data_IF_777956978907
#
_entry.id   IF_777956978907
#
_cell.length_a   1.000
_cell.length_b   1.000
_cell.length_c   1.000
_cell.angle_alpha   90.00
_cell.angle_beta   90.00
_cell.angle_gamma   90.00
#
_symmetry.space_group_name_H-M   'P 1'
#
loop_
_entity.id
_entity.type
_entity.pdbx_description
1 polymer ?
#
# COMPACT_ATOMS: atom_id res chain seq x y z
N UNK A 1 3.19 -26.23 13.26
CA UNK A 1 4.75 -25.40 14.29
C UNK A 1 3.76 -24.26 13.09
N UNK A 2 3.80 -22.59 13.66
CA UNK A 2 3.62 -21.98 12.99
C UNK A 2 5.04 -21.64 12.16
N UNK A 3 4.71 -21.51 10.64
CA UNK A 3 5.80 -21.04 9.78
C UNK A 3 6.57 -19.94 10.41
N UNK A 4 7.81 -20.09 10.61
CA UNK A 4 9.13 -19.26 11.16
C UNK A 4 9.25 -18.48 9.76
N UNK A 5 8.76 -17.35 9.83
CA UNK A 5 8.76 -16.09 8.95
C UNK A 5 9.69 -15.26 9.50
N UNK A 6 10.71 -15.34 10.95
CA UNK A 6 11.89 -15.07 10.99
C UNK A 6 13.06 -14.55 10.16
N UNK A 7 13.52 -14.32 9.42
CA UNK A 7 14.85 -14.36 9.28
C UNK A 7 15.78 -14.53 9.76
N UNK A 8 16.97 -15.85 9.43
CA UNK A 8 17.81 -16.15 10.30
C UNK A 8 19.29 -15.46 9.86
N UNK A 9 20.04 -14.98 10.17
CA UNK A 9 21.35 -15.04 10.17
C UNK A 9 22.26 -16.44 10.23
N UNK A 10 22.91 -16.47 9.20
CA UNK A 10 24.58 -17.73 8.95
C UNK A 10 24.44 -18.10 10.19
N UNK A 11 25.16 -18.92 10.68
CA UNK A 11 24.97 -19.94 10.22
C UNK A 11 23.55 -21.18 10.76
N UNK A 12 22.66 -20.27 11.30
CA UNK A 12 21.33 -20.51 11.71
C UNK A 12 21.25 -22.17 10.72
N UNK A 13 20.96 -23.18 12.13
CA UNK A 13 19.82 -24.48 11.11
C UNK A 13 18.58 -23.65 10.56
N UNK A 14 17.80 -22.73 11.05
CA UNK A 14 16.53 -21.83 10.73
C UNK A 14 17.12 -21.20 8.93
N UNK A 15 18.04 -20.60 8.72
CA UNK A 15 18.52 -19.89 7.74
C UNK A 15 17.49 -20.08 6.49
N UNK A 16 17.01 -19.23 5.98
CA UNK A 16 16.39 -19.55 4.15
C UNK A 16 16.88 -18.48 3.54
N UNK A 17 16.40 -18.42 2.26
CA UNK A 17 16.79 -17.29 1.46
C UNK A 17 15.09 -17.18 0.56
N UNK A 18 14.75 -16.23 0.88
CA UNK A 18 13.67 -15.97 0.15
C UNK A 18 13.33 -14.50 -0.66
N UNK A 19 12.57 -15.10 -1.78
CA UNK A 19 12.66 -14.26 -2.72
C UNK A 19 11.06 -13.90 -2.99
N UNK A 20 11.25 -12.38 -2.07
CA UNK A 20 10.02 -12.07 -2.55
C UNK A 20 10.44 -10.56 -2.53
N UNK A 21 9.44 -9.41 -2.69
CA UNK A 21 9.19 -7.98 -3.00
C UNK A 21 8.77 -6.84 -2.21
N UNK A 22 9.69 -5.67 -1.96
CA UNK A 22 8.92 -4.93 -0.65
C UNK A 22 9.02 -3.51 -1.73
N UNK A 23 8.28 -2.31 -1.07
CA UNK A 23 8.03 -1.28 -1.89
C UNK A 23 9.55 -0.29 -1.58
N UNK A 24 10.33 0.07 -3.03
CA UNK A 24 11.18 1.02 -2.98
C UNK A 24 10.89 2.71 -3.00
N UNK A 25 9.73 2.58 -4.29
CA UNK A 25 9.12 4.04 -3.93
C UNK A 25 7.54 4.25 -3.70
N UNK A 26 6.80 5.00 -3.48
CA UNK A 26 5.49 5.64 -3.69
C UNK A 26 5.38 6.72 -4.39
N UNK A 27 3.94 7.01 -4.94
CA UNK A 27 3.51 7.73 -6.05
C UNK A 27 2.20 8.10 -5.56
N UNK A 28 1.94 8.81 -5.27
CA UNK A 28 0.45 9.32 -5.29
C UNK A 28 0.27 10.75 -6.39
N UNK A 29 -1.11 10.30 -6.63
CA UNK A 29 -2.32 11.46 -7.38
C UNK A 29 -3.41 11.24 -6.84
N UNK A 30 -3.56 12.80 -6.42
CA UNK A 30 -4.59 12.99 -5.60
C UNK A 30 -5.20 14.37 -7.04
N UNK A 31 -6.68 14.37 -6.61
CA UNK A 31 -7.40 15.06 -7.80
C UNK A 31 -7.99 16.10 -6.13
N UNK A 32 -8.01 17.76 -6.54
CA UNK A 32 -7.81 18.51 -5.28
C UNK A 32 -9.78 19.04 -5.82
N UNK A 33 -10.77 19.47 -4.98
CA UNK A 33 -12.20 19.68 -4.74
C UNK A 33 -12.36 20.71 -6.45
N UNK A 34 -10.98 21.34 -6.54
CA UNK A 34 -11.53 22.31 -7.60
C UNK A 34 -10.49 22.23 -8.89
N UNK A 35 -10.24 21.10 -8.70
CA UNK A 35 -9.65 19.86 -10.11
C UNK A 35 -8.51 19.38 -10.46
N UNK A 36 -7.49 20.50 -9.44
CA UNK A 36 -6.28 20.45 -9.74
C UNK A 36 -5.36 18.72 -9.70
N UNK A 37 -4.63 18.30 -10.39
CA UNK A 37 -3.79 17.54 -10.28
C UNK A 37 -2.43 17.38 -9.39
N UNK A 38 -3.00 17.13 -8.02
CA UNK A 38 -1.34 16.85 -7.16
C UNK A 38 -0.77 15.77 -7.23
N UNK A 39 0.39 15.03 -7.56
CA UNK A 39 0.89 14.41 -7.67
C UNK A 39 2.73 14.54 -7.07
N UNK A 40 2.92 13.78 -5.78
CA UNK A 40 3.83 13.23 -5.29
C UNK A 40 4.85 12.07 -5.28
N UNK A 41 5.85 12.31 -5.14
CA UNK A 41 6.69 10.86 -5.27
C UNK A 41 7.48 10.81 -3.74
N UNK A 42 7.55 9.66 -3.28
CA UNK A 42 8.46 9.26 -2.49
C UNK A 42 9.37 8.04 -2.34
N UNK A 43 10.84 8.53 -2.46
CA UNK A 43 12.16 7.36 -2.70
C UNK A 43 12.60 6.87 -2.00
N UNK A 44 12.62 5.63 -1.69
CA UNK A 44 14.06 5.01 -0.24
C UNK A 44 14.91 5.33 -0.53
N UNK A 45 15.57 5.46 -1.69
CA UNK A 45 16.86 5.92 -1.88
C UNK A 45 17.34 7.30 -1.12
N UNK A 46 16.53 7.88 -1.12
CA UNK A 46 16.56 9.40 -1.20
C UNK A 46 16.63 9.45 0.52
N UNK A 47 16.14 8.67 1.57
CA UNK A 47 16.82 8.86 3.14
C UNK A 47 17.80 8.64 3.22
N UNK A 48 18.51 9.58 4.01
CA UNK A 48 19.83 9.71 4.19
C UNK A 48 20.42 8.84 5.55
N UNK A 49 21.33 8.85 5.72
CA UNK A 49 21.71 8.05 7.17
C UNK A 49 20.84 8.76 8.06
N UNK A 50 20.79 9.91 8.34
CA UNK A 50 19.67 10.50 9.54
C UNK A 50 18.17 10.21 9.70
N UNK A 51 17.92 9.19 8.80
CA UNK A 51 16.67 8.94 8.62
C UNK A 51 15.52 10.29 8.22
N UNK A 52 16.29 11.00 7.29
CA UNK A 52 15.12 12.19 6.84
C UNK A 52 15.88 12.34 5.19
N UNK A 53 14.37 12.11 5.13
CA UNK A 53 14.21 12.70 3.21
C UNK A 53 12.87 13.44 2.70
N UNK A 54 13.32 13.81 1.60
CA UNK A 54 12.39 14.55 0.75
C UNK A 54 11.70 13.93 0.21
N UNK A 55 10.06 14.81 -0.06
CA UNK A 55 9.26 14.08 -1.31
C UNK A 55 9.70 15.27 -2.26
N UNK A 56 9.07 14.78 -3.76
CA UNK A 56 8.74 15.95 -4.93
C UNK A 56 7.46 16.02 -5.29
N UNK A 57 6.93 17.27 -5.19
CA UNK A 57 5.56 17.42 -5.60
C UNK A 57 5.51 17.86 -6.83
N UNK A 58 4.29 17.79 -7.80
CA UNK A 58 4.09 18.61 -8.90
C UNK A 58 2.44 18.77 -8.39
N UNK A 59 2.24 20.44 -9.28
CA UNK A 59 0.52 20.45 -9.15
C UNK A 59 0.01 20.93 -10.67
N UNK A 60 -0.71 20.44 -11.31
CA UNK A 60 -0.76 20.62 -12.64
C UNK A 60 0.08 20.34 -13.87
N UNK A 61 0.61 21.32 -14.22
CA UNK A 61 1.83 21.56 -15.72
C UNK A 61 2.88 22.22 -14.80
N UNK A 62 2.71 22.59 -13.30
CA UNK A 62 3.53 23.54 -12.71
C UNK A 62 5.21 22.90 -12.65
N UNK A 63 5.92 22.90 -12.21
CA UNK A 63 7.66 22.14 -11.98
C UNK A 63 7.32 21.71 -10.99
N UNK A 64 8.52 20.47 -10.86
CA UNK A 64 8.56 20.17 -9.65
C UNK A 64 8.97 20.48 -8.39
N UNK A 65 8.35 20.67 -6.85
CA UNK A 65 8.88 21.37 -6.07
C UNK A 65 9.17 20.22 -4.87
N UNK A 66 10.40 20.52 -4.26
CA UNK A 66 10.94 19.73 -2.77
C UNK A 66 10.02 19.68 -1.82
N UNK A 67 9.41 18.89 -1.25
CA UNK A 67 8.87 19.00 0.35
C UNK A 67 10.19 18.56 1.23
N UNK A 68 10.48 19.54 1.97
CA UNK A 68 11.44 19.12 2.85
C UNK A 68 10.99 18.49 3.78
N UNK A 69 11.96 18.42 5.08
CA UNK A 69 11.23 17.46 6.05
C UNK A 69 10.62 18.58 7.11
N UNK A 70 10.22 18.10 7.99
CA UNK A 70 8.95 18.92 8.66
C UNK A 70 8.31 19.97 7.75
N UNK A 71 8.10 19.64 6.98
CA UNK A 71 7.34 21.07 5.78
C UNK A 71 5.65 20.23 5.83
N UNK A 72 4.95 21.32 6.29
CA UNK A 72 3.88 21.06 4.98
C UNK A 72 3.26 21.75 4.27
N UNK A 73 2.57 21.14 2.97
CA UNK A 73 2.03 21.87 1.90
C UNK A 73 0.59 21.93 1.88
N UNK A 74 -0.12 23.17 1.79
CA UNK A 74 -1.57 22.90 1.73
C UNK A 74 -1.65 23.10 0.24
N UNK A 75 -2.53 22.17 -0.71
CA UNK A 75 -2.85 22.57 -2.10
C UNK A 75 -4.72 22.18 -1.73
N UNK A 76 -4.98 23.46 -1.80
CA UNK A 76 -6.92 23.36 -1.63
C UNK A 76 -6.95 22.56 -0.30
N UNK A 77 -7.82 21.21 -0.63
CA UNK A 77 -8.55 20.37 0.22
C UNK A 77 -7.16 19.29 0.82
N UNK A 78 -6.29 19.15 -0.41
CA UNK A 78 -5.05 18.38 -0.17
C UNK A 78 -3.98 18.97 0.10
N UNK A 79 -3.23 17.92 1.06
CA UNK A 79 -2.30 18.24 2.24
C UNK A 79 -1.33 17.49 2.16
N UNK A 80 0.05 17.87 1.49
CA UNK A 80 1.70 16.44 1.52
C UNK A 80 2.04 17.67 2.90
N UNK A 81 2.50 16.73 4.04
CA UNK A 81 2.74 16.70 4.69
C UNK A 81 4.17 15.64 5.09
N UNK A 82 5.50 16.56 5.43
CA UNK A 82 6.91 15.38 5.48
C UNK A 82 7.05 15.43 6.75
N UNK A 83 6.83 14.48 7.47
CA UNK A 83 7.05 14.05 9.06
C UNK A 83 8.86 13.38 8.97
N UNK A 84 10.09 13.97 8.87
CA UNK A 84 11.45 13.66 9.06
C UNK A 84 11.55 12.98 7.91
N UNK A 85 10.78 11.36 7.46
CA UNK A 85 11.55 10.66 6.21
C UNK A 85 9.92 9.74 6.23
N UNK A 86 8.73 10.31 7.18
CA UNK A 86 7.58 9.99 6.81
C UNK A 86 6.69 10.94 5.69
N UNK A 87 6.42 10.30 4.56
CA UNK A 87 5.20 11.14 4.02
C UNK A 87 3.68 11.05 4.48
N UNK A 88 2.90 11.87 4.76
CA UNK A 88 1.31 11.96 4.52
C UNK A 88 1.30 12.65 3.77
N UNK A 89 -0.17 12.32 3.13
CA UNK A 89 -0.57 12.64 1.62
C UNK A 89 -2.16 12.74 2.51
N UNK A 90 -2.76 14.09 2.70
CA UNK A 90 -4.50 14.00 2.90
C UNK A 90 -5.45 14.89 2.20
N UNK A 91 -6.21 13.73 1.59
CA UNK A 91 -7.36 14.42 1.30
C UNK A 91 -8.22 13.98 1.55
N UNK A 92 -9.86 14.85 1.30
CA UNK A 92 -11.16 14.77 2.36
C UNK A 92 -11.43 13.31 2.72
N UNK A 93 -11.03 12.27 1.63
CA UNK A 93 -11.76 10.52 1.93
C UNK A 93 -10.59 10.08 2.77
N UNK A 94 -9.19 9.90 2.29
CA UNK A 94 -8.43 9.45 2.72
C UNK A 94 -7.29 10.41 3.31
N UNK A 95 -6.38 9.66 4.41
CA UNK A 95 -5.18 10.01 4.74
C UNK A 95 -4.28 9.16 4.19
N UNK A 96 -3.30 8.49 3.26
CA UNK A 96 -2.34 8.50 3.14
C UNK A 96 -0.64 8.37 3.56
N UNK A 97 -0.62 7.50 4.38
CA UNK A 97 1.07 7.41 4.99
C UNK A 97 1.99 6.82 4.45
N UNK A 98 3.28 7.07 4.16
CA UNK A 98 4.16 6.36 4.02
C UNK A 98 5.42 6.87 4.20
N UNK A 99 5.74 5.23 5.13
CA UNK A 99 6.68 5.41 6.61
C UNK A 99 7.94 4.45 5.83
N UNK A 100 9.42 4.72 6.14
CA UNK A 100 10.22 3.97 5.71
C UNK A 100 10.17 3.37 7.11
N UNK A 101 11.04 1.91 6.32
CA UNK A 101 11.46 0.70 7.56
C UNK A 101 12.83 0.24 6.90
N UNK A 102 13.77 -0.06 7.94
CA UNK A 102 15.31 -0.22 8.05
C UNK A 102 15.29 -1.87 7.56
N UNK A 103 16.23 -2.06 6.48
CA UNK A 103 16.91 -3.69 6.29
C UNK A 103 17.07 -4.17 7.55
N UNK A 104 16.39 -5.09 7.52
CA UNK A 104 17.23 -5.97 8.78
C UNK A 104 18.33 -7.29 8.00
N UNK A 105 17.42 -8.28 7.80
CA UNK A 105 18.33 -9.59 6.87
C UNK A 105 17.71 -9.21 5.98
N UNK A 106 16.97 -8.94 5.06
CA UNK A 106 16.08 -8.60 3.55
C UNK A 106 17.47 -8.11 3.11
N UNK A 107 18.10 -8.63 1.93
CA UNK A 107 18.94 -8.32 1.40
C UNK A 107 18.68 -8.00 0.30
N UNK A 108 19.60 -6.85 -0.74
CA UNK A 108 19.60 -6.83 -2.26
C UNK A 108 18.66 -5.76 -2.42
N UNK A 109 18.92 -4.45 -2.62
CA UNK A 109 18.80 -3.08 -3.75
C UNK A 109 20.42 -2.39 -3.78
N UNK A 110 21.21 -2.64 -4.42
CA UNK A 110 22.27 -2.29 -3.93
C UNK A 110 21.99 -0.50 -3.83
N UNK A 111 23.01 0.07 -2.52
CA UNK A 111 22.32 1.56 -1.88
C UNK A 111 21.36 1.64 -1.37
N UNK A 112 20.77 0.98 -1.34
CA UNK A 112 18.90 1.03 -0.44
C UNK A 112 19.18 0.85 0.74
N UNK A 113 18.82 1.08 1.93
CA UNK A 113 18.54 1.08 3.28
C UNK A 113 17.27 0.84 3.92
N UNK A 114 16.50 1.18 3.26
CA UNK A 114 15.14 1.06 3.77
C UNK A 114 14.14 0.57 3.01
N UNK A 115 12.98 -0.07 3.52
CA UNK A 115 11.67 -0.02 2.25
C UNK A 115 10.71 1.25 2.52
N UNK A 116 9.95 0.85 2.14
CA UNK A 116 8.33 1.74 2.33
C UNK A 116 7.36 1.19 2.85
N UNK A 117 6.67 1.11 3.38
CA UNK A 117 5.52 0.87 4.27
C UNK A 117 4.03 2.06 3.86
N UNK A 118 3.33 1.13 2.94
CA UNK A 118 2.17 2.53 2.50
C UNK A 118 0.81 1.95 3.21
N UNK A 119 0.47 3.27 4.31
CA UNK A 119 -0.87 2.70 5.11
C UNK A 119 -1.72 3.98 4.24
N UNK A 120 -3.28 3.56 4.25
CA UNK A 120 -4.54 4.18 3.90
C UNK A 120 -5.58 4.28 5.29
N UNK A 121 -5.93 5.27 5.15
CA UNK A 121 -6.91 5.64 6.37
C UNK A 121 -7.77 6.09 6.08
N UNK A 122 -9.64 5.61 5.99
CA UNK A 122 -10.83 6.65 5.95
C UNK A 122 -10.21 7.67 6.51
N UNK A 123 -11.21 8.76 6.25
CA UNK A 123 -11.57 10.19 6.69
C UNK A 123 -12.97 10.37 6.61
N UNK A 124 -13.34 9.64 6.29
CA UNK A 124 -15.21 9.70 5.96
C UNK A 124 -15.68 8.03 6.21
N UNK A 125 -16.99 8.00 6.71
CA UNK A 125 -17.27 6.88 7.00
C UNK A 125 -17.41 5.59 5.49
N UNK A 126 -17.23 4.64 5.50
CA UNK A 126 -16.98 3.70 4.51
C UNK A 126 -18.64 3.90 3.68
N UNK A 127 -19.61 3.42 4.46
CA UNK A 127 -21.02 3.62 3.62
C UNK A 127 -21.34 5.31 2.79
N UNK A 128 -20.60 6.56 3.10
CA UNK A 128 -20.71 7.23 3.14
C UNK A 128 -20.13 8.14 1.58
N UNK A 129 -19.46 6.78 1.18
CA UNK A 129 -18.32 7.16 0.07
C UNK A 129 -18.84 6.93 -1.16
N UNK A 130 -19.48 7.85 -2.14
CA UNK A 130 -19.81 7.87 -3.71
C UNK A 130 -19.24 7.07 -4.46
N UNK A 131 -17.74 6.75 -4.21
CA UNK A 131 -17.02 5.97 -4.85
C UNK A 131 -16.48 5.04 -3.86
N UNK A 132 -17.12 3.55 -3.79
CA UNK A 132 -15.91 2.91 -2.84
C UNK A 132 -14.39 2.33 -3.81
N UNK A 133 -13.33 2.55 -3.13
CA UNK A 133 -12.17 2.32 -3.38
C UNK A 133 -11.84 0.73 -4.13
N UNK A 134 -11.09 0.93 -4.69
CA UNK A 134 -10.63 -0.31 -5.48
C UNK A 134 -9.11 -0.48 -5.96
N UNK A 135 -8.34 -1.27 -5.96
CA UNK A 135 -7.18 -1.50 -5.77
C UNK A 135 -6.13 -2.53 -5.31
N UNK A 136 -5.30 -2.89 -4.67
CA UNK A 136 -4.62 -3.93 -4.01
C UNK A 136 -4.99 -3.44 -2.44
N UNK A 137 -4.61 -2.40 -2.21
CA UNK A 137 -4.79 -2.04 -0.77
C UNK A 137 -6.38 -1.55 -0.46
N UNK A 138 -7.12 -1.75 0.25
CA UNK A 138 -8.24 -1.14 0.63
C UNK A 138 -9.62 -1.50 0.07
N UNK A 139 -9.10 -2.67 -0.73
CA UNK A 139 -10.27 -3.31 -1.56
C UNK A 139 -11.55 -4.15 -0.68
N UNK A 140 -11.31 -4.08 0.82
CA UNK A 140 -12.22 -4.82 1.47
C UNK A 140 -13.18 -3.78 1.61
N UNK A 141 -13.27 -2.21 1.48
CA UNK A 141 -14.36 -1.38 1.33
C UNK A 141 -15.46 -1.46 0.91
N UNK A 142 -16.04 -2.38 0.92
CA UNK A 142 -17.38 -2.88 -0.25
C UNK A 142 -18.45 -2.33 0.75
N UNK A 143 -18.70 -1.74 1.74
CA UNK A 143 -20.46 -1.77 2.46
C UNK A 143 -21.14 -2.86 2.93
N UNK A 144 -20.11 -4.09 2.46
CA UNK A 144 -20.86 -5.50 3.27
C UNK A 144 -20.61 -6.18 4.63
N UNK A 145 -19.51 -5.81 5.16
CA UNK A 145 -18.74 -5.68 6.91
C UNK A 145 -18.29 -7.03 6.03
N UNK A 146 -17.98 -7.57 5.12
CA UNK A 146 -17.27 -8.54 4.98
C UNK A 146 -15.37 -8.64 4.62
N UNK A 147 -14.47 -9.37 5.31
CA UNK A 147 -12.99 -9.36 5.26
C UNK A 147 -13.19 -10.86 4.46
N UNK A 148 -11.92 -10.99 3.22
CA UNK A 148 -11.63 -11.93 2.78
C UNK A 148 -10.08 -12.09 2.70
N UNK A 149 -9.78 -13.35 3.36
CA UNK A 149 -8.28 -13.85 3.26
C UNK A 149 -8.05 -14.35 1.53
N UNK A 150 -6.61 -13.73 1.72
CA UNK A 150 -5.94 -14.44 0.28
C UNK A 150 -5.62 -15.82 0.70
N UNK A 151 -4.55 -16.19 -0.15
CA UNK A 151 -3.63 -17.14 0.06
C UNK A 151 -2.59 -16.74 0.44
N UNK A 152 -2.18 -17.49 1.22
CA UNK A 152 -0.83 -17.48 2.20
C UNK A 152 0.47 -18.37 1.81
N UNK A 153 1.74 -17.50 1.91
CA UNK A 153 2.80 -18.31 1.21
C UNK A 153 3.29 -19.70 2.42
N UNK A 154 3.16 -20.79 2.26
CA UNK A 154 3.60 -22.16 2.81
C UNK A 154 5.62 -22.11 2.86
N UNK A 155 6.06 -21.10 3.88
CA UNK A 155 7.68 -20.96 3.99
C UNK A 155 7.88 -22.45 4.41
N UNK A 156 9.37 -22.44 4.25
CA UNK A 156 9.75 -23.84 4.59
C UNK A 156 10.95 -23.32 5.89
N UNK A 157 11.44 -24.58 6.67
CA UNK A 157 11.70 -23.75 8.01
C UNK A 157 13.46 -23.68 7.37
N UNK A 158 13.97 -24.20 6.17
CA UNK A 158 15.28 -23.65 5.58
C UNK A 158 15.50 -24.14 4.36
N UNK A 159 16.18 -23.19 3.58
CA UNK A 159 16.91 -23.49 2.43
C UNK A 159 16.28 -22.17 0.93
N UNK A 160 15.85 -22.03 0.34
CA UNK A 160 15.48 -21.16 -0.49
C UNK A 160 13.95 -21.25 -1.00
N UNK A 161 13.07 -20.04 -0.92
CA UNK A 161 12.05 -20.03 -1.72
C UNK A 161 11.47 -18.71 -2.12
N UNK A 162 10.65 -19.17 -3.38
CA UNK A 162 10.21 -17.71 -4.14
C UNK A 162 8.45 -17.51 -3.75
N UNK A 163 7.88 -16.42 -3.37
CA UNK A 163 6.65 -16.22 -3.23
C UNK A 163 5.92 -15.84 -4.02
N UNK A 164 4.32 -16.68 -3.79
CA UNK A 164 4.25 -17.13 -4.97
C UNK A 164 2.44 -16.45 -4.67
N UNK A 165 1.94 -16.24 -3.67
CA UNK A 165 0.65 -16.76 -3.30
C UNK A 165 -0.31 -15.15 -3.46
N UNK A 166 0.59 -13.63 -3.78
CA UNK A 166 0.33 -12.68 -4.37
C UNK A 166 -1.16 -12.14 -4.15
N UNK A 167 -1.62 -11.85 -2.76
CA UNK A 167 -3.49 -11.60 -2.92
C UNK A 167 -4.30 -12.38 -3.34
N UNK A 168 -3.52 -13.46 -4.30
CA UNK A 168 -4.65 -14.61 -4.84
C UNK A 168 -5.83 -14.87 -3.81
N UNK A 169 -7.58 -14.37 -4.22
CA UNK A 169 -8.49 -15.00 -3.47
C UNK A 169 -9.15 -13.79 -2.60
N UNK A 170 -8.09 -12.84 -2.29
CA UNK A 170 -8.95 -11.84 -1.89
C UNK A 170 -9.03 -10.43 -2.45
N UNK A 171 -8.37 -10.41 -3.77
CA UNK A 171 -8.44 -8.83 -4.88
C UNK A 171 -9.41 -9.83 -5.68
N UNK A 172 -9.71 -8.92 -6.11
CA UNK A 172 -10.96 -9.17 -7.78
C UNK A 172 -9.99 -9.37 -9.02
N UNK A 173 -9.95 -10.13 -9.83
CA UNK A 173 -8.98 -10.31 -10.74
C UNK A 173 -7.39 -10.75 -10.22
N UNK A 174 -6.38 -10.41 -11.44
CA UNK A 174 -5.08 -11.13 -10.95
C UNK A 174 -4.13 -9.57 -11.02
N UNK A 175 -3.02 -9.98 -9.75
CA UNK A 175 -2.05 -8.61 -9.84
C UNK A 175 -1.51 -7.72 -10.73
N UNK A 176 -1.78 -8.45 -12.36
CA UNK A 176 -1.24 -8.14 -13.64
C UNK A 176 -2.10 -7.20 -13.90
N UNK A 177 -3.75 -7.11 -13.42
CA UNK A 177 -4.64 -6.07 -13.39
C UNK A 177 -4.67 -4.77 -13.01
N UNK A 178 -3.42 -5.04 -12.17
CA UNK A 178 -3.13 -3.66 -11.12
C UNK A 178 -2.06 -2.99 -11.70
N UNK A 179 -0.95 -3.30 -12.27
CA UNK A 179 0.13 -2.64 -13.07
C UNK A 179 -0.27 -1.54 -13.83
N UNK A 180 0.08 -0.53 -12.96
CA UNK A 180 0.22 1.13 -13.88
C UNK A 180 1.08 0.64 -14.93
N UNK A 181 0.99 1.63 -15.95
CA UNK A 181 1.67 2.36 -17.07
C UNK A 181 3.10 3.30 -16.96
N UNK A 182 2.76 3.70 -15.75
CA UNK A 182 3.59 5.26 -15.23
C UNK A 182 3.27 5.32 -14.16
N UNK A 183 4.63 5.83 -12.87
CA UNK A 183 4.49 6.22 -11.92
C UNK A 183 3.21 6.95 -11.55
N UNK A 184 2.63 8.21 -12.40
CA UNK A 184 1.28 8.76 -12.34
C UNK A 184 0.21 8.50 -12.90
N UNK A 185 0.27 7.73 -13.59
CA UNK A 185 -1.13 6.49 -14.01
C UNK A 185 -1.82 5.90 -13.23
N UNK A 186 -3.02 6.82 -13.78
CA UNK A 186 -4.70 6.35 -12.72
C UNK A 186 -5.19 5.31 -13.45
N UNK A 187 -5.00 5.07 -14.79
CA UNK A 187 -5.56 3.90 -15.80
C UNK A 187 -5.49 2.68 -15.53
N UNK A 188 -6.38 1.64 -15.23
CA UNK A 188 -5.94 0.33 -15.08
C UNK A 188 -7.33 -0.43 -15.05
N UNK A 189 -7.59 -2.05 -14.89
CA UNK A 189 -8.81 -2.24 -15.46
C UNK A 189 -9.55 -2.05 -14.32
N UNK A 190 -9.36 -1.94 -13.26
CA UNK A 190 -10.73 -1.50 -12.14
C UNK A 190 -10.30 -0.33 -11.91
N UNK A 191 -10.01 0.76 -12.51
CA UNK A 191 -9.71 2.19 -12.20
C UNK A 191 -10.96 2.90 -11.61
N UNK A 192 -11.12 3.35 -11.04
CA UNK A 192 -12.52 4.38 -10.15
C UNK A 192 -11.55 5.62 -10.33
N UNK A 193 -10.42 6.26 -10.30
CA UNK A 193 -9.81 7.45 -10.47
C UNK A 193 -10.89 8.67 -11.13
N UNK A 194 -11.18 9.70 -10.56
CA UNK A 194 -12.31 10.56 -11.11
C UNK A 194 -13.06 10.41 -11.58
N UNK A 195 -13.80 9.31 -10.89
CA UNK A 195 -15.63 8.87 -11.14
C UNK A 195 -16.22 9.41 -10.02
N UNK A 196 -17.09 9.76 -10.11
CA UNK A 196 -18.38 10.67 -9.21
C UNK A 196 -19.60 9.81 -8.67
N UNK A 197 -19.54 8.22 -8.96
CA UNK A 197 -20.52 7.20 -8.23
C UNK A 197 -19.87 5.86 -9.12
N UNK A 198 -19.10 5.02 -8.12
CA UNK A 198 -19.51 3.41 -8.14
C UNK A 198 -19.70 2.21 -7.47
N UNK A 199 -20.09 1.90 -7.61
CA UNK A 199 -20.67 0.56 -6.60
C UNK A 199 -19.63 -0.06 -5.96
N UNK A 200 -19.26 -0.58 -5.13
CA UNK A 200 -18.86 -1.64 -4.56
C UNK A 200 -18.22 -3.07 -5.48
N UNK A 201 -17.93 -3.61 -5.08
CA UNK A 201 -17.33 -4.81 -5.54
C UNK A 201 -18.12 -6.23 -5.09
N UNK A 202 -18.81 -7.10 -6.22
CA UNK A 202 -19.98 -7.98 -6.38
C UNK A 202 -19.32 -9.07 -5.27
N UNK A 203 -19.31 -8.71 -4.38
CA UNK A 203 -18.40 -10.67 -3.31
C UNK A 203 -19.28 -11.23 -3.45
N UNK A 204 -20.50 -11.38 -3.73
CA UNK A 204 -20.84 -12.74 -3.68
C UNK A 204 -20.95 -13.40 -5.18
N UNK A 205 -20.92 -12.11 -6.37
CA UNK A 205 -20.79 -12.70 -7.18
C UNK A 205 -19.56 -13.24 -7.88
N UNK A 206 -18.44 -12.81 -7.53
CA UNK A 206 -17.13 -13.11 -7.13
C UNK A 206 -16.56 -14.07 -6.71
N UNK A 207 -17.33 -14.73 -5.34
CA UNK A 207 -17.25 -16.17 -4.78
C UNK A 207 -17.61 -17.22 -5.58
N UNK A 208 -18.96 -16.87 -6.39
CA UNK A 208 -19.96 -18.11 -7.13
C UNK A 208 -18.64 -18.10 -8.28
N UNK A 209 -18.28 -17.13 -8.53
CA UNK A 209 -16.88 -17.72 -9.96
C UNK A 209 -15.78 -17.86 -9.39
N UNK A 210 -15.18 -18.17 -8.25
CA UNK A 210 -14.40 -18.83 -7.74
C UNK A 210 -13.14 -17.40 -7.44
N UNK A 211 -13.11 -16.50 -7.98
CA UNK A 211 -12.19 -15.32 -7.73
C UNK A 211 -11.93 -14.85 -6.43
N UNK A 212 -12.97 -14.70 -5.66
CA UNK A 212 -12.68 -14.56 -4.58
C UNK A 212 -13.17 -15.89 -3.40
N UNK A 213 -12.11 -16.03 -2.55
CA UNK A 213 -12.21 -16.84 -1.16
C UNK A 213 -13.57 -16.74 -0.63
N UNK A 214 -13.63 -17.27 0.50
CA UNK A 214 -15.19 -17.42 1.10
C UNK A 214 -15.01 -16.23 2.37
N UNK A 215 -16.17 -15.53 2.07
CA UNK A 215 -15.95 -14.37 3.09
C UNK A 215 -16.26 -14.24 4.45
N UNK A 216 -15.77 -13.87 5.54
CA UNK A 216 -15.95 -13.73 6.55
C UNK A 216 -16.20 -12.56 7.51
N UNK A 217 -17.10 -12.69 8.79
CA UNK A 217 -17.54 -10.67 9.14
C UNK A 217 -16.25 -10.67 9.45
N UNK A 218 -16.10 -8.62 9.18
CA UNK A 218 -15.09 -8.19 9.60
C UNK A 218 -15.26 -7.47 10.40
N UNK A 219 -14.46 -6.96 11.26
CA UNK A 219 -14.37 -5.69 12.19
C UNK A 219 -14.14 -4.56 11.14
N UNK A 220 -15.17 -3.69 11.22
CA UNK A 220 -14.91 -2.43 10.51
C UNK A 220 -13.74 -1.64 11.15
N UNK A 221 -12.28 -1.83 9.96
CA UNK A 221 -11.32 -0.92 10.17
C UNK A 221 -11.52 0.03 9.13
N UNK A 222 -11.27 1.41 9.44
CA UNK A 222 -11.10 2.89 9.02
C UNK A 222 -9.31 2.83 8.26
N UNK A 223 -8.27 1.78 8.54
CA UNK A 223 -7.03 1.49 8.47
C UNK A 223 -6.56 0.34 7.69
N UNK A 224 -5.87 0.51 6.47
CA UNK A 224 -5.61 -1.03 5.90
C UNK A 224 -4.29 -0.49 5.55
N UNK A 225 -3.03 -1.29 5.08
CA UNK A 225 -1.85 -0.95 4.76
C UNK A 225 -0.88 -2.30 4.15
N UNK A 226 -0.26 -1.89 3.47
CA UNK A 226 0.87 -3.08 2.59
C UNK A 226 1.43 -3.68 3.23
N UNK A 227 1.54 -4.02 4.65
CA UNK A 227 2.45 -4.78 5.78
C UNK A 227 1.06 -4.84 6.76
N UNK A 228 0.36 -6.64 6.39
CA UNK A 228 -0.50 -6.99 7.81
C UNK A 228 -0.02 -7.99 7.81
N UNK A 229 0.95 -7.73 8.87
CA UNK A 229 1.37 -8.65 10.01
C UNK A 229 1.72 -8.01 11.54
N UNK A 230 1.17 -7.31 12.10
CA UNK A 230 1.57 -6.93 13.20
C UNK A 230 2.19 -8.01 14.54
N UNK A 231 3.39 -7.96 14.34
CA UNK A 231 4.31 -8.59 15.16
C UNK A 231 4.09 -8.70 16.43
N UNK A 232 3.28 -7.54 16.93
CA UNK A 232 2.90 -7.41 18.82
C UNK A 232 1.99 -8.34 19.01
N UNK A 233 1.49 -9.19 18.22
CA UNK A 233 0.90 -10.69 18.11
C UNK A 233 1.43 -11.66 18.43
N UNK A 234 2.67 -11.64 19.04
CA UNK A 234 3.23 -13.07 19.77
C UNK A 234 3.13 -13.10 21.37
N UNK A 235 2.86 -13.98 21.68
CA UNK A 235 2.81 -14.67 23.25
C UNK A 235 4.44 -14.58 23.65
#
# INVERSE_FOLDING_TARGET
>A
ELADFEPHAPPSSRHKTVHGSFLTQAHIVARTSLGKMVRVSFYADMIGKDNVAWANYTVDDSIAFQLKAKVSKVIEDVTLMNSYSSLHVTTPEFEITVTPNSFHEERNVAALHHRLDVQLKLRVAEKSMAVAPHGIIGQAWDKDGKAINGETDNFPTSGEFTTYAMAKGAIEGMPEDYKMASKYATDFKFSRFGLTTAAPRDVAKLVAAGELNTPKAAVVSDLVGSTEYNFSKLP
#
